data_IF_767700041125
#
_entry.id   IF_767700041125
#
_cell.length_a   1.000
_cell.length_b   1.000
_cell.length_c   1.000
_cell.angle_alpha   90.00
_cell.angle_beta   90.00
_cell.angle_gamma   90.00
#
_symmetry.space_group_name_H-M   'P 1'
#
loop_
_entity.id
_entity.type
_entity.pdbx_description
1 polymer ?
#
# COMPACT_ATOMS: atom_id res chain seq x y z
N UNK A 1 17.11 -8.40 -5.53
CA UNK A 1 15.47 -7.89 -5.35
C UNK A 1 16.15 -6.02 -5.52
N UNK A 2 15.24 -5.51 -6.30
CA UNK A 2 15.71 -3.99 -6.77
C UNK A 2 15.11 -3.25 -5.48
N UNK A 3 15.31 -3.04 -4.47
CA UNK A 3 14.50 -1.86 -3.50
C UNK A 3 14.27 -0.11 -3.61
N UNK A 4 15.01 0.32 -4.82
CA UNK A 4 14.47 1.38 -5.22
C UNK A 4 15.25 1.71 -7.10
N UNK A 5 14.55 2.49 -7.79
CA UNK A 5 15.26 2.41 -9.10
C UNK A 5 14.22 1.82 -10.27
N UNK A 6 13.20 0.88 -9.75
CA UNK A 6 12.69 -0.09 -10.54
C UNK A 6 12.48 0.61 -11.64
N UNK A 7 11.68 1.91 -12.08
CA UNK A 7 11.78 2.55 -13.49
C UNK A 7 12.71 3.08 -14.36
N UNK A 8 14.32 3.51 -13.73
CA UNK A 8 15.17 3.28 -14.09
C UNK A 8 15.60 1.81 -15.07
N UNK A 9 15.36 0.96 -14.05
CA UNK A 9 16.03 -0.29 -14.66
C UNK A 9 14.74 -0.99 -15.75
N UNK A 10 13.52 -1.01 -15.57
CA UNK A 10 12.78 -0.74 -16.49
C UNK A 10 12.89 0.11 -18.20
N UNK A 11 13.44 0.85 -17.83
CA UNK A 11 13.69 1.61 -19.09
C UNK A 11 15.42 0.90 -19.94
N UNK A 12 15.90 0.65 -18.59
CA UNK A 12 17.28 -0.38 -19.57
C UNK A 12 16.71 -1.56 -20.64
N UNK A 13 15.74 -2.00 -20.07
CA UNK A 13 15.04 -3.44 -20.70
C UNK A 13 14.22 -2.82 -21.78
N UNK A 14 13.66 -2.06 -21.87
CA UNK A 14 12.69 -1.44 -22.81
C UNK A 14 13.22 -0.76 -24.13
N UNK A 15 13.96 0.21 -24.09
CA UNK A 15 15.06 0.56 -24.48
C UNK A 15 16.28 0.16 -25.08
N UNK A 16 16.60 -0.60 -26.49
CA UNK A 16 16.88 -0.96 -26.75
C UNK A 16 18.36 0.04 -27.15
N UNK A 17 18.43 1.38 -27.50
CA UNK A 17 19.43 2.33 -27.97
C UNK A 17 20.14 2.83 -26.38
N UNK A 18 19.19 3.00 -25.47
CA UNK A 18 19.80 3.00 -24.29
C UNK A 18 20.53 2.37 -23.26
N UNK A 19 20.01 0.72 -23.18
CA UNK A 19 20.61 -0.45 -23.11
C UNK A 19 22.11 -0.30 -23.89
N UNK A 20 22.29 -0.36 -24.95
CA UNK A 20 23.64 -0.51 -26.17
C UNK A 20 24.29 0.68 -25.92
N UNK A 21 23.87 1.93 -25.42
CA UNK A 21 24.96 3.30 -24.98
C UNK A 21 25.48 3.04 -23.71
N UNK A 22 25.07 2.69 -22.97
CA UNK A 22 25.01 2.37 -21.49
C UNK A 22 25.69 0.82 -21.12
N UNK A 23 26.19 0.07 -22.97
CA UNK A 23 26.86 -1.40 -21.94
C UNK A 23 26.27 -2.50 -21.46
N UNK A 24 24.65 -2.55 -21.88
CA UNK A 24 23.92 -3.26 -20.99
C UNK A 24 24.27 -3.29 -19.40
N UNK A 25 25.06 -2.39 -18.56
CA UNK A 25 25.50 -1.58 -17.61
C UNK A 25 24.38 -0.48 -16.89
N UNK A 26 24.05 -1.14 -15.97
CA UNK A 26 23.55 0.01 -14.63
C UNK A 26 24.49 0.04 -13.15
N UNK A 27 24.50 1.61 -12.55
CA UNK A 27 25.14 1.65 -11.23
C UNK A 27 24.27 1.40 -10.90
N UNK A 28 24.72 0.84 -9.64
CA UNK A 28 23.91 -0.10 -8.62
C UNK A 28 24.66 -0.12 -7.07
N UNK A 29 23.93 0.85 -6.01
CA UNK A 29 24.42 0.21 -4.45
C UNK A 29 23.64 -1.09 -4.17
N UNK A 30 25.10 -2.11 -3.80
CA UNK A 30 24.31 -2.55 -2.66
C UNK A 30 23.97 -2.79 -1.60
N UNK A 31 22.96 -2.92 -0.90
CA UNK A 31 22.59 -2.78 0.70
C UNK A 31 22.16 -4.10 0.79
N UNK A 32 23.55 -3.78 2.16
CA UNK A 32 23.49 -6.03 3.09
C UNK A 32 22.59 -5.17 4.32
N UNK A 33 21.13 -5.47 3.91
CA UNK A 33 20.48 -4.89 5.32
C UNK A 33 19.36 -6.29 5.47
N UNK A 34 18.52 -6.44 6.07
CA UNK A 34 17.79 -7.37 6.34
C UNK A 34 16.33 -6.59 5.36
N UNK A 35 15.30 -7.64 5.36
CA UNK A 35 13.90 -7.10 4.31
C UNK A 35 13.13 -5.85 4.68
N UNK A 36 13.30 -6.02 6.15
CA UNK A 36 12.42 -5.36 6.80
C UNK A 36 12.95 -3.72 7.06
N UNK A 37 14.18 -3.53 6.95
CA UNK A 37 14.97 -2.46 6.88
C UNK A 37 14.61 -2.06 5.18
N UNK A 38 14.61 -2.89 4.43
CA UNK A 38 14.91 -2.30 3.09
C UNK A 38 13.48 -1.82 2.84
N UNK A 39 12.30 -2.25 3.58
CA UNK A 39 10.96 -2.09 2.97
C UNK A 39 10.70 -0.44 3.83
N UNK A 40 11.57 -0.07 5.17
CA UNK A 40 10.74 0.91 5.52
C UNK A 40 12.36 1.33 5.16
N UNK A 41 13.34 1.45 4.20
CA UNK A 41 13.59 2.53 3.40
C UNK A 41 13.02 3.05 1.90
N UNK A 42 12.44 2.02 1.45
CA UNK A 42 11.68 2.58 1.01
C UNK A 42 10.48 3.32 0.65
N UNK A 43 9.15 2.95 1.60
CA UNK A 43 8.54 3.74 2.55
C UNK A 43 8.58 4.84 3.02
N UNK A 44 9.54 4.82 3.56
CA UNK A 44 10.10 6.49 3.63
C UNK A 44 10.87 7.33 2.42
N UNK A 45 11.47 6.94 1.88
CA UNK A 45 12.12 7.62 0.75
C UNK A 45 10.22 7.90 0.05
N UNK A 46 9.67 7.21 -0.65
CA UNK A 46 8.86 7.73 -1.50
C UNK A 46 7.69 8.84 -0.20
N UNK A 47 7.80 8.14 0.48
CA UNK A 47 6.82 9.48 1.47
C UNK A 47 7.35 10.60 1.85
N UNK A 48 8.70 10.87 1.50
CA UNK A 48 9.11 12.23 1.28
C UNK A 48 9.07 13.02 -0.15
N UNK A 49 8.53 11.68 -0.59
CA UNK A 49 8.26 12.56 -2.67
C UNK A 49 6.78 12.98 -2.96
N UNK A 50 6.01 12.57 -2.22
CA UNK A 50 4.74 13.62 -2.40
C UNK A 50 3.70 12.89 -1.93
N UNK A 51 2.90 11.88 -3.26
CA UNK A 51 1.35 11.82 -2.65
C UNK A 51 1.62 10.20 -2.49
N UNK A 52 0.45 9.72 -1.13
CA UNK A 52 0.65 8.37 -1.07
C UNK A 52 -0.59 7.65 -1.11
N UNK A 53 -0.69 6.57 -1.35
CA UNK A 53 -1.82 5.70 -1.66
C UNK A 53 -2.04 5.19 -0.17
N UNK A 54 -3.24 5.23 0.38
CA UNK A 54 -3.17 5.34 1.83
C UNK A 54 -3.61 3.71 2.09
N UNK A 55 -4.09 2.76 1.16
CA UNK A 55 -4.05 1.11 1.20
C UNK A 55 -2.75 1.08 0.64
N UNK A 56 -1.68 1.21 0.00
CA UNK A 56 -0.35 0.67 0.24
C UNK A 56 0.08 0.97 1.26
N UNK A 57 0.32 2.00 1.88
CA UNK A 57 0.87 2.60 3.03
C UNK A 57 0.36 1.12 4.05
N UNK A 58 -1.19 1.31 4.27
CA UNK A 58 -1.81 0.44 5.84
C UNK A 58 -1.61 -1.01 5.15
N UNK A 59 -1.26 -1.46 4.06
CA UNK A 59 -0.81 -2.62 3.77
C UNK A 59 0.65 -2.91 4.30
N UNK A 60 1.47 -2.08 3.81
CA UNK A 60 2.79 -2.02 3.98
C UNK A 60 2.93 -2.04 5.73
N UNK A 61 2.20 -1.31 5.98
CA UNK A 61 2.25 -1.37 8.14
C UNK A 61 2.18 -2.65 8.24
N UNK A 62 0.66 -3.30 8.17
CA UNK A 62 0.50 -4.64 8.04
C UNK A 62 1.53 -5.77 7.65
N UNK A 63 2.27 -5.81 7.04
CA UNK A 63 2.98 -6.61 6.64
C UNK A 63 4.30 -6.33 7.17
N UNK A 64 4.67 -5.25 8.18
CA UNK A 64 5.71 -4.64 8.95
C UNK A 64 5.61 -5.26 9.95
N UNK A 65 4.59 -5.70 10.51
CA UNK A 65 3.72 -6.13 11.76
C UNK A 65 3.75 -7.60 11.96
N UNK A 66 3.64 -8.03 10.52
CA UNK A 66 3.87 -9.72 10.45
C UNK A 66 5.16 -10.10 10.36
N UNK A 67 6.26 -9.05 9.71
CA UNK A 67 7.87 -9.02 10.37
C UNK A 67 8.08 -9.47 11.40
N UNK A 68 7.17 -8.65 12.53
CA UNK A 68 7.56 -9.41 14.17
C UNK A 68 8.14 -7.73 14.41
N UNK A 69 7.98 -6.77 13.66
CA UNK A 69 8.34 -5.05 14.21
C UNK A 69 7.38 -4.29 14.60
N UNK A 70 7.71 -3.86 16.06
CA UNK A 70 6.64 -2.94 16.74
C UNK A 70 6.13 -1.58 16.27
N UNK A 71 5.07 -0.87 16.67
CA UNK A 71 4.66 0.51 16.26
C UNK A 71 5.93 1.46 16.97
N UNK A 72 6.14 1.03 17.93
CA UNK A 72 7.80 2.45 17.80
C UNK A 72 9.02 2.00 16.63
N UNK A 73 9.25 0.45 16.68
CA UNK A 73 10.44 0.52 15.54
C UNK A 73 9.52 1.16 14.10
N UNK A 74 8.26 0.81 13.64
CA UNK A 74 7.55 1.47 12.57
C UNK A 74 8.00 3.12 12.42
N UNK A 75 7.21 3.69 13.65
CA UNK A 75 7.58 5.10 14.09
C UNK A 75 8.93 5.71 14.01
N UNK A 76 9.64 4.68 14.26
CA UNK A 76 11.25 5.68 13.94
C UNK A 76 11.76 5.52 12.52
N UNK A 77 11.72 4.40 12.06
CA UNK A 77 12.60 3.91 10.31
C UNK A 77 11.70 4.73 9.27
N UNK A 78 10.10 4.68 9.60
CA UNK A 78 9.54 5.10 8.71
C UNK A 78 9.04 6.87 9.01
N UNK A 79 9.58 7.40 10.61
CA UNK A 79 9.09 8.47 10.79
C UNK A 79 7.55 9.09 10.51
N UNK A 80 6.67 8.65 10.82
CA UNK A 80 5.51 8.19 11.46
C UNK A 80 4.83 8.22 12.42
N UNK A 81 3.88 9.39 13.11
CA UNK A 81 3.31 9.61 14.58
C UNK A 81 2.57 8.18 14.45
N UNK A 82 2.57 7.98 16.04
CA UNK A 82 2.11 6.76 16.72
C UNK A 82 0.34 7.00 16.45
N UNK A 83 -0.46 7.92 16.32
CA UNK A 83 -1.75 8.11 15.67
C UNK A 83 -1.70 7.62 14.23
N UNK A 84 -1.10 8.44 13.11
CA UNK A 84 -1.38 7.63 11.95
C UNK A 84 -1.01 6.59 11.64
N UNK A 85 0.33 5.62 12.64
CA UNK A 85 0.09 4.16 12.49
C UNK A 85 -1.49 3.55 13.10
N UNK A 86 -1.76 4.15 13.78
CA UNK A 86 -3.22 3.50 14.62
C UNK A 86 -4.48 3.82 13.27
N UNK A 87 -4.19 4.79 12.67
CA UNK A 87 -5.50 5.19 11.69
C UNK A 87 -5.16 3.93 10.52
N UNK A 88 -3.87 3.89 10.33
CA UNK A 88 -3.60 2.78 8.94
C UNK A 88 -3.96 1.75 9.69
N UNK A 89 -3.71 0.75 11.07
CA UNK A 89 -4.45 -0.43 11.07
C UNK A 89 -5.68 -0.38 11.46
N UNK A 90 -6.68 0.80 11.46
CA UNK A 90 -7.63 0.58 11.41
C UNK A 90 -8.72 0.41 10.26
N UNK A 91 -7.48 0.97 8.97
CA UNK A 91 -8.52 0.77 7.96
C UNK A 91 -8.02 -0.82 7.41
N UNK A 92 -6.75 -1.21 7.50
CA UNK A 92 -6.19 -2.50 7.32
C UNK A 92 -7.67 -3.15 7.90
N UNK A 93 -7.32 -3.09 9.30
CA UNK A 93 -8.81 -4.13 10.16
C UNK A 93 -10.06 -3.80 9.61
N UNK A 94 -10.76 -3.11 9.31
CA UNK A 94 -12.00 -2.50 8.82
C UNK A 94 -11.98 -3.58 7.42
N UNK A 95 -10.99 -3.00 6.64
CA UNK A 95 -11.24 -4.14 5.24
C UNK A 95 -11.35 -5.45 5.58
N UNK A 96 -10.17 -6.07 6.73
CA UNK A 96 -10.30 -7.10 6.75
C UNK A 96 -11.42 -7.58 7.43
N UNK A 97 -11.88 -6.84 8.20
CA UNK A 97 -13.49 -7.17 8.65
C UNK A 97 -14.69 -7.43 8.18
N UNK A 98 -14.61 -6.56 6.80
CA UNK A 98 -15.71 -6.22 5.90
C UNK A 98 -15.34 -7.09 4.38
N UNK A 99 -14.14 -7.83 4.27
CA UNK A 99 -13.90 -8.83 3.24
C UNK A 99 -14.86 -10.14 3.21
N UNK A 100 -14.55 -10.36 4.79
CA UNK A 100 -16.01 -11.83 5.04
C UNK A 100 -17.00 -11.63 5.37
N UNK A 101 -17.67 -10.16 5.77
CA UNK A 101 -19.08 -10.28 6.31
C UNK A 101 -19.72 -9.77 4.75
N UNK A 102 -20.71 -11.28 4.60
CA UNK A 102 -22.01 -11.23 3.64
C UNK A 102 -22.99 -9.78 4.55
N UNK A 103 -22.55 -8.85 3.31
CA UNK A 103 -23.98 -7.82 4.23
C UNK A 103 -24.93 -8.50 4.27
N UNK A 104 -25.56 -8.42 5.94
CA UNK A 104 -26.66 -8.69 6.37
C UNK A 104 -28.07 -8.48 5.57
N UNK A 105 -28.80 -9.40 5.81
CA UNK A 105 -30.46 -9.13 5.04
C UNK A 105 -30.59 -7.98 5.62
N UNK A 106 -30.45 -6.90 6.63
CA UNK A 106 -31.13 -5.84 7.06
C UNK A 106 -30.39 -4.55 6.01
N UNK A 107 -29.41 -4.90 5.09
CA UNK A 107 -28.98 -3.82 3.66
C UNK A 107 -30.05 -4.54 2.62
N UNK A 108 -30.47 -5.54 2.32
CA UNK A 108 -31.30 -6.07 1.12
C UNK A 108 -32.79 -5.60 1.32
N UNK A 109 -33.29 -5.66 2.69
CA UNK A 109 -34.35 -5.24 3.44
C UNK A 109 -34.85 -3.49 3.10
N UNK A 110 -34.04 -2.66 3.24
CA UNK A 110 -33.62 -1.53 3.05
C UNK A 110 -33.63 -0.96 1.68
N UNK A 111 -33.05 -1.69 0.76
CA UNK A 111 -33.05 -1.61 -0.83
C UNK A 111 -33.94 -2.37 -1.38
N UNK A 112 -35.00 -2.64 -0.75
CA UNK A 112 -36.10 -3.49 -1.17
C UNK A 112 -37.12 -2.25 -0.72
N UNK A 113 -37.23 -1.87 0.56
CA UNK A 113 -38.51 -1.08 0.62
C UNK A 113 -37.92 0.27 -0.29
N UNK A 114 -36.68 0.59 -0.19
CA UNK A 114 -36.60 2.01 -1.32
C UNK A 114 -37.07 1.70 -2.64
N UNK A 115 -37.14 0.57 -3.22
CA UNK A 115 -37.35 0.48 -3.99
C UNK A 115 -39.20 -0.25 -4.71
N UNK A 116 -39.54 -0.24 -3.68
CA UNK A 116 -41.15 0.20 -3.52
C UNK A 116 -41.88 1.27 -3.55
N UNK A 117 -41.28 2.05 -2.58
CA UNK A 117 -41.25 3.72 -2.89
C UNK A 117 -41.29 4.56 -3.90
N UNK A 118 -40.48 4.03 -4.73
CA UNK A 118 -40.31 4.30 -5.92
C UNK A 118 -41.09 3.80 -7.34
N UNK A 119 -41.94 2.85 -7.49
CA UNK A 119 -42.56 2.26 -8.41
C UNK A 119 -44.23 2.46 -7.87
N UNK A 120 -44.11 3.26 -6.05
CA UNK A 120 -45.79 3.64 -6.49
C UNK A 120 -45.32 5.16 -6.48
N UNK A 121 -44.90 6.23 -6.74
CA UNK A 121 -44.60 7.61 -7.85
C UNK A 121 -44.94 7.32 -8.90
N UNK A 122 -44.57 6.62 -9.48
CA UNK A 122 -44.90 6.64 -11.06
C UNK A 122 -46.60 6.33 -11.20
N UNK A 123 -46.97 5.91 -10.50
CA UNK A 123 -48.85 5.19 -11.34
C UNK A 123 -49.33 6.29 -10.72
#
# INVERSE_FOLDING_TARGET
IIVDGFHRYRIMLDYQDIYEREGGKMPVSVIDKPIDCRMASTIRHNRARGSHDVDLMSNSISELHELGRSDAWISRHLGMDKDEILRLKQITGLTALFKEVEFGRAWKAIENDLQDEWEDVEK
#
